data_IF_048101739974
#
_entry.id   IF_048101739974
#
_cell.length_a   1.000
_cell.length_b   1.000
_cell.length_c   1.000
_cell.angle_alpha   90.00
_cell.angle_beta   90.00
_cell.angle_gamma   90.00
#
_symmetry.space_group_name_H-M   'P 1'
#
loop_
_entity.id
_entity.type
_entity.pdbx_description
1 polymer ?
#
# COMPACT_ATOMS: atom_id res chain seq x y z
N UNK A 1 -13.31 -58.31 -15.62
CA UNK A 1 -13.80 -58.27 -16.58
C UNK A 1 -13.82 -58.10 -18.12
N UNK A 2 -12.04 -57.29 -17.94
CA UNK A 2 -11.53 -58.42 -19.05
C UNK A 2 -11.39 -57.81 -20.50
N UNK A 3 -10.13 -57.30 -20.92
CA UNK A 3 -9.05 -57.89 -21.38
C UNK A 3 -9.57 -58.04 -22.45
N UNK A 4 -8.89 -57.67 -23.77
CA UNK A 4 -7.01 -57.83 -24.59
C UNK A 4 -6.79 -56.85 -25.76
N UNK A 5 -6.00 -56.10 -25.54
CA UNK A 5 -4.19 -56.45 -26.45
C UNK A 5 -4.71 -56.71 -28.10
N UNK A 6 -3.62 -55.80 -28.33
CA UNK A 6 -2.23 -55.36 -28.58
C UNK A 6 -1.60 -54.38 -29.52
N UNK A 7 -0.35 -53.62 -28.90
CA UNK A 7 0.20 -52.28 -29.98
C UNK A 7 1.09 -53.03 -31.07
N UNK A 8 1.87 -52.22 -31.21
CA UNK A 8 2.31 -50.52 -31.24
C UNK A 8 2.87 -50.05 -32.51
N UNK A 9 2.77 -48.65 -32.44
CA UNK A 9 4.18 -48.06 -33.19
C UNK A 9 4.46 -46.90 -32.80
N UNK A 10 6.08 -46.11 -32.96
CA UNK A 10 6.45 -45.48 -32.23
C UNK A 10 6.70 -44.18 -32.92
N UNK A 11 6.80 -43.25 -31.88
CA UNK A 11 6.97 -41.93 -32.28
C UNK A 11 7.50 -40.87 -30.89
N UNK A 12 9.08 -40.93 -31.18
CA UNK A 12 9.41 -40.56 -30.25
C UNK A 12 9.58 -38.88 -29.75
N UNK A 13 8.96 -38.70 -28.59
CA UNK A 13 8.94 -37.97 -27.78
C UNK A 13 9.64 -37.47 -26.72
N UNK A 14 11.26 -37.39 -26.96
CA UNK A 14 12.36 -36.68 -26.11
C UNK A 14 11.56 -36.35 -24.59
N UNK A 15 11.72 -36.51 -23.59
CA UNK A 15 11.32 -35.64 -22.52
C UNK A 15 11.62 -34.34 -21.81
N UNK A 16 10.73 -33.36 -21.94
CA UNK A 16 12.02 -32.00 -21.77
C UNK A 16 12.98 -31.97 -20.27
N UNK A 17 14.44 -31.66 -21.01
CA UNK A 17 15.00 -31.31 -20.68
C UNK A 17 15.40 -30.16 -19.06
N UNK A 18 15.24 -31.25 -17.66
CA UNK A 18 15.76 -30.74 -16.73
C UNK A 18 16.78 -29.88 -16.36
N UNK A 19 16.32 -28.21 -16.77
CA UNK A 19 17.32 -26.94 -16.89
C UNK A 19 17.57 -27.34 -15.25
N UNK A 20 18.90 -28.15 -14.84
CA UNK A 20 18.83 -27.41 -13.63
C UNK A 20 19.46 -26.17 -13.79
N UNK A 21 18.63 -25.28 -12.85
CA UNK A 21 19.42 -23.78 -12.22
C UNK A 21 20.42 -24.07 -11.71
N UNK A 22 21.77 -24.23 -12.15
CA UNK A 22 23.73 -24.31 -11.34
C UNK A 22 23.35 -23.03 -10.92
N UNK A 23 22.95 -22.67 -9.46
CA UNK A 23 23.59 -21.69 -8.66
C UNK A 23 24.81 -21.17 -9.02
N UNK A 24 25.37 -20.23 -10.02
CA UNK A 24 26.73 -19.61 -9.76
C UNK A 24 27.52 -19.97 -8.54
N UNK A 25 28.94 -20.34 -9.21
CA UNK A 25 29.51 -21.21 -7.95
C UNK A 25 29.98 -19.85 -6.89
N UNK A 26 30.01 -20.54 -5.74
CA UNK A 26 30.33 -19.07 -4.74
C UNK A 26 31.69 -18.21 -5.15
N UNK A 27 31.76 -16.77 -5.31
CA UNK A 27 33.12 -16.62 -5.48
C UNK A 27 34.32 -16.52 -4.15
N UNK A 28 35.18 -15.91 -4.49
CA UNK A 28 36.25 -16.27 -3.33
C UNK A 28 36.01 -15.84 -2.11
N UNK A 29 35.60 -14.43 -2.70
CA UNK A 29 35.21 -13.61 -1.06
C UNK A 29 33.47 -13.90 -0.38
N UNK A 30 33.06 -14.93 -1.02
CA UNK A 30 32.17 -15.52 -0.34
C UNK A 30 32.67 -16.89 0.46
N UNK A 31 33.47 -17.34 0.00
CA UNK A 31 34.22 -18.49 0.54
C UNK A 31 34.98 -18.40 1.94
N UNK A 32 35.97 -16.95 1.55
CA UNK A 32 36.34 -16.21 2.77
C UNK A 32 35.77 -16.01 3.57
N UNK A 33 34.64 -15.25 3.43
CA UNK A 33 33.83 -14.69 4.19
C UNK A 33 32.85 -16.22 5.55
N UNK A 34 32.18 -17.33 4.48
CA UNK A 34 32.21 -18.47 5.17
C UNK A 34 33.01 -19.30 5.83
N UNK A 35 34.30 -19.06 5.55
CA UNK A 35 35.33 -19.92 6.47
C UNK A 35 35.75 -19.25 7.86
N UNK A 36 35.53 -17.36 7.78
CA UNK A 36 35.85 -16.81 8.79
C UNK A 36 34.39 -16.88 9.60
N UNK A 37 33.32 -16.97 9.57
CA UNK A 37 32.47 -16.81 10.37
C UNK A 37 32.32 -18.67 10.78
N UNK A 38 32.90 -19.42 10.42
CA UNK A 38 33.00 -20.45 10.96
C UNK A 38 33.28 -20.48 12.50
N UNK A 39 34.38 -19.55 12.89
CA UNK A 39 35.28 -19.61 14.39
C UNK A 39 35.16 -17.94 14.76
N UNK A 40 33.85 -18.23 15.42
CA UNK A 40 33.09 -16.72 16.09
C UNK A 40 34.20 -16.11 17.07
N UNK A 41 35.03 -16.75 17.31
CA UNK A 41 35.63 -15.95 17.94
C UNK A 41 36.93 -14.75 17.07
N UNK A 42 37.62 -15.69 16.65
CA UNK A 42 38.37 -15.16 15.35
C UNK A 42 37.10 -13.69 14.65
N UNK A 43 36.20 -14.53 14.33
CA UNK A 43 35.21 -13.40 13.06
C UNK A 43 35.11 -12.30 14.22
N UNK A 44 34.88 -12.41 15.50
CA UNK A 44 34.29 -11.09 15.88
C UNK A 44 35.97 -9.93 15.99
N UNK A 45 36.99 -10.93 17.25
CA UNK A 45 38.09 -10.11 17.00
C UNK A 45 38.55 -9.36 15.40
N UNK A 46 38.27 -9.79 14.49
CA UNK A 46 39.03 -8.85 12.93
C UNK A 46 38.03 -7.45 13.21
N UNK A 47 36.48 -7.45 13.55
CA UNK A 47 35.97 -6.71 13.15
C UNK A 47 36.37 -5.17 13.38
N UNK A 48 37.34 -5.20 14.55
CA UNK A 48 37.51 -3.71 14.49
C UNK A 48 38.71 -3.35 13.84
N UNK A 49 39.15 -4.44 12.57
CA UNK A 49 40.49 -4.01 11.74
C UNK A 49 40.03 -4.31 10.32
N UNK A 50 38.82 -4.91 10.03
CA UNK A 50 38.14 -5.33 8.84
C UNK A 50 37.92 -3.93 8.24
N UNK A 51 38.14 -3.79 6.90
CA UNK A 51 38.09 -2.54 5.79
C UNK A 51 36.22 -2.24 6.11
N UNK A 52 35.35 -1.07 5.64
CA UNK A 52 34.22 -0.38 5.89
C UNK A 52 33.64 -1.77 4.74
N UNK A 53 34.38 -2.09 3.30
CA UNK A 53 33.65 -2.02 2.19
C UNK A 53 33.24 -4.15 2.69
N UNK A 54 34.44 -4.23 3.44
CA UNK A 54 33.48 -5.77 3.77
C UNK A 54 32.27 -5.82 4.44
N UNK A 55 32.31 -5.07 5.25
CA UNK A 55 30.71 -5.04 6.35
C UNK A 55 30.10 -5.43 5.80
N UNK A 56 28.99 -4.69 4.71
CA UNK A 56 28.07 -5.22 4.06
C UNK A 56 27.87 -6.63 3.83
N UNK A 57 28.90 -6.90 2.83
CA UNK A 57 29.33 -8.93 2.54
C UNK A 57 29.25 -9.29 3.91
N UNK A 58 29.80 -10.12 4.43
CA UNK A 58 30.08 -10.41 5.75
C UNK A 58 28.84 -10.31 6.68
N UNK A 59 27.75 -9.32 6.78
CA UNK A 59 26.80 -9.05 7.28
C UNK A 59 25.72 -9.89 6.93
N UNK A 60 25.77 -9.98 5.39
CA UNK A 60 24.52 -10.82 4.64
C UNK A 60 25.07 -12.00 4.65
N UNK A 61 26.32 -12.82 4.83
CA UNK A 61 26.74 -14.00 5.12
C UNK A 61 26.38 -14.64 6.31
N UNK A 62 26.80 -13.72 7.55
CA UNK A 62 26.24 -14.02 8.89
C UNK A 62 24.87 -14.02 9.36
N UNK A 63 23.79 -13.18 8.62
CA UNK A 63 22.55 -13.12 8.60
C UNK A 63 22.05 -14.46 7.82
N UNK A 64 22.57 -15.00 7.08
CA UNK A 64 22.22 -15.85 5.86
C UNK A 64 22.24 -17.20 6.95
N UNK A 65 23.69 -17.42 6.77
CA UNK A 65 23.94 -18.33 7.92
C UNK A 65 23.98 -18.20 9.78
N UNK A 66 22.53 -17.24 9.95
CA UNK A 66 22.07 -17.21 11.47
C UNK A 66 22.86 -17.04 12.35
N UNK A 67 24.40 -16.52 12.01
CA UNK A 67 25.43 -16.68 13.38
C UNK A 67 25.24 -14.59 13.71
N UNK A 68 24.52 -15.06 14.98
CA UNK A 68 23.45 -14.41 15.47
C UNK A 68 24.79 -13.09 16.58
N UNK A 69 25.77 -13.90 17.43
CA UNK A 69 26.38 -12.90 18.31
C UNK A 69 27.69 -12.47 17.48
N UNK A 70 27.82 -12.92 16.08
CA UNK A 70 28.68 -12.06 14.95
C UNK A 70 27.39 -10.91 14.82
N UNK A 71 26.13 -11.16 14.32
CA UNK A 71 25.67 -9.72 14.06
C UNK A 71 25.44 -8.99 15.00
N UNK A 72 24.98 -9.09 16.46
CA UNK A 72 25.41 -8.28 16.93
C UNK A 72 27.03 -7.24 17.18
N UNK A 73 27.94 -8.68 17.58
CA UNK A 73 29.03 -7.58 17.40
C UNK A 73 29.06 -6.68 16.21
N UNK A 74 28.73 -7.19 14.92
CA UNK A 74 29.09 -5.91 13.87
C UNK A 74 27.95 -5.05 13.64
N UNK A 75 26.77 -4.81 14.20
CA UNK A 75 26.05 -4.01 14.60
C UNK A 75 26.84 -2.58 15.21
N UNK A 76 27.45 -3.39 16.51
CA UNK A 76 28.26 -2.26 17.45
C UNK A 76 29.56 -1.92 16.46
N UNK A 77 29.93 -1.96 15.98
CA UNK A 77 30.95 -1.71 14.92
C UNK A 77 30.29 -1.02 13.57
N UNK A 78 29.12 -1.13 13.42
CA UNK A 78 28.65 -1.23 11.87
C UNK A 78 29.32 0.56 11.20
N UNK A 79 29.91 0.49 10.08
CA UNK A 79 30.89 1.56 9.88
C UNK A 79 29.71 2.75 9.23
N UNK A 80 28.84 2.54 8.70
CA UNK A 80 27.63 3.76 8.02
C UNK A 80 26.99 3.95 8.59
N UNK A 81 26.38 5.05 8.66
CA UNK A 81 25.48 6.00 9.44
C UNK A 81 23.88 5.41 8.99
N UNK A 82 23.38 4.25 8.37
CA UNK A 82 22.84 3.19 7.84
C UNK A 82 22.61 2.06 7.86
N UNK A 83 21.65 1.06 8.50
CA UNK A 83 21.97 0.07 8.29
C UNK A 83 20.39 -0.37 8.08
N UNK A 84 20.05 -1.28 6.77
CA UNK A 84 19.00 -1.25 6.45
C UNK A 84 18.34 -3.03 6.57
N UNK A 85 18.53 -3.17 7.54
CA UNK A 85 18.25 -4.84 7.68
C UNK A 85 16.73 -5.31 7.45
N UNK A 86 15.67 -4.51 7.25
CA UNK A 86 14.35 -4.89 7.07
C UNK A 86 14.56 -5.59 5.55
N UNK A 87 15.24 -4.91 4.66
CA UNK A 87 15.32 -5.16 3.17
C UNK A 87 15.75 -7.14 3.23
N UNK A 88 16.41 -7.46 4.35
CA UNK A 88 17.07 -8.62 4.26
C UNK A 88 15.76 -9.45 5.38
N UNK A 89 14.92 -8.89 5.61
CA UNK A 89 13.84 -9.99 6.39
C UNK A 89 11.97 -10.25 5.46
N UNK A 90 12.49 -9.76 4.54
CA UNK A 90 11.29 -10.83 3.79
C UNK A 90 10.08 -10.90 4.66
N UNK A 91 10.33 -12.20 5.59
CA UNK A 91 9.56 -12.40 6.99
C UNK A 91 10.41 -11.73 8.21
N UNK A 92 9.52 -10.92 8.92
CA UNK A 92 10.53 -10.70 10.17
C UNK A 92 10.87 -11.89 11.12
N UNK A 93 11.84 -11.91 11.63
CA UNK A 93 12.82 -12.96 12.47
C UNK A 93 13.03 -12.29 13.61
N UNK A 94 12.11 -13.35 14.56
CA UNK A 94 12.30 -12.81 15.89
C UNK A 94 14.17 -12.57 16.43
N UNK A 95 15.03 -13.17 16.45
CA UNK A 95 15.97 -13.86 17.06
C UNK A 95 17.00 -12.71 16.36
N UNK A 96 16.60 -12.46 14.98
CA UNK A 96 17.69 -11.01 14.26
C UNK A 96 17.31 -10.14 15.08
N UNK A 97 15.93 -9.44 14.84
CA UNK A 97 15.83 -8.33 15.13
C UNK A 97 16.31 -7.97 17.02
N UNK A 98 16.05 -9.21 17.84
CA UNK A 98 16.50 -9.08 19.13
C UNK A 98 18.36 -9.13 19.34
N UNK A 99 18.79 -9.69 18.20
CA UNK A 99 20.74 -9.67 18.13
C UNK A 99 20.83 -8.17 17.95
N UNK A 100 20.15 -7.62 16.52
CA UNK A 100 20.23 -6.26 16.51
C UNK A 100 20.25 -5.15 17.43
N UNK A 101 18.92 -5.30 17.84
CA UNK A 101 18.36 -4.51 19.20
C UNK A 101 19.27 -4.33 20.31
N UNK A 102 19.35 -5.74 20.85
CA UNK A 102 20.51 -6.11 21.91
C UNK A 102 21.93 -5.39 21.62
N UNK A 103 22.50 -5.45 20.34
CA UNK A 103 23.64 -4.72 19.85
C UNK A 103 23.73 -3.37 20.56
N UNK A 104 22.89 -2.54 20.08
CA UNK A 104 22.24 -1.26 20.26
C UNK A 104 22.07 -0.77 21.60
N UNK A 105 21.31 -1.73 22.36
CA UNK A 105 21.45 -1.23 23.49
C UNK A 105 22.76 -1.64 24.79
N UNK A 106 23.72 -2.32 24.18
CA UNK A 106 25.44 -2.38 24.81
C UNK A 106 25.75 -1.37 24.93
N UNK A 107 26.07 -0.61 25.95
CA UNK A 107 27.21 0.39 26.38
C UNK A 107 28.57 0.48 25.35
N UNK A 108 28.60 -0.62 24.70
CA UNK A 108 30.23 -1.15 24.15
C UNK A 108 30.06 -0.69 22.64
N UNK A 109 28.79 0.23 22.18
CA UNK A 109 29.13 0.76 21.18
C UNK A 109 30.49 1.53 20.79
N UNK A 110 31.54 1.00 20.23
CA UNK A 110 32.81 1.24 19.41
C UNK A 110 32.48 2.75 19.16
N UNK A 111 33.81 3.33 19.47
CA UNK A 111 34.33 4.77 18.51
C UNK A 111 33.61 4.70 16.87
N UNK A 112 34.13 3.62 16.59
CA UNK A 112 34.02 2.74 14.68
C UNK A 112 32.38 2.91 14.60
N UNK A 113 31.51 2.89 15.68
CA UNK A 113 30.32 3.08 15.05
C UNK A 113 29.96 4.40 14.94
N UNK A 114 29.15 4.70 13.24
CA UNK A 114 28.65 5.51 13.03
C UNK A 114 27.30 5.44 12.31
N UNK A 115 26.65 4.20 13.39
CA UNK A 115 24.93 4.04 12.82
C UNK A 115 24.37 5.42 13.55
N UNK A 116 23.55 5.82 12.78
CA UNK A 116 22.29 6.48 13.17
C UNK A 116 20.85 5.98 12.66
N UNK A 117 20.55 5.69 11.80
CA UNK A 117 19.18 5.18 11.12
C UNK A 117 19.33 3.45 11.13
N UNK A 118 18.81 3.02 11.95
CA UNK A 118 18.53 1.50 12.09
C UNK A 118 17.41 1.40 11.01
N UNK A 119 17.01 0.74 9.69
CA UNK A 119 15.94 0.67 9.09
C UNK A 119 15.06 -1.05 8.91
N UNK A 120 14.22 -0.81 9.47
CA UNK A 120 13.16 -2.17 9.47
C UNK A 120 12.75 -2.63 8.19
N UNK A 121 11.96 -1.53 7.34
CA UNK A 121 11.19 -1.18 6.37
C UNK A 121 12.22 -2.27 5.16
N UNK A 122 10.58 -3.04 4.89
CA UNK A 122 11.00 -3.85 3.76
C UNK A 122 11.46 -3.13 2.14
N UNK A 123 12.45 -2.62 2.54
CA UNK A 123 12.15 -1.36 1.28
C UNK A 123 14.47 -1.50 1.34
N UNK A 124 14.71 -0.50 0.21
CA UNK A 124 16.03 -0.94 -0.12
C UNK A 124 16.73 -1.98 -0.14
N UNK A 125 16.38 -2.69 -1.34
CA UNK A 125 17.33 -4.30 -1.69
C UNK A 125 18.64 -3.67 -2.70
N UNK A 126 18.44 -2.18 -3.18
CA UNK A 126 19.28 -1.66 -3.88
C UNK A 126 20.58 -1.72 -2.91
N UNK A 127 20.51 -0.99 -2.12
CA UNK A 127 21.89 -0.87 -1.25
C UNK A 127 22.09 -2.37 -0.81
N UNK A 128 21.76 -3.62 -0.69
CA UNK A 128 22.65 -5.23 -0.57
C UNK A 128 22.79 -5.31 -1.95
N UNK A 129 21.81 -4.73 -3.24
CA UNK A 129 22.77 -5.02 -4.42
C UNK A 129 24.03 -4.46 -4.82
N UNK A 130 24.22 -3.54 -4.42
CA UNK A 130 25.27 -2.69 -5.14
C UNK A 130 26.40 -3.25 -4.47
N UNK A 131 26.48 -3.82 -2.82
CA UNK A 131 27.43 -4.37 -2.49
C UNK A 131 27.80 -5.86 -2.92
N UNK A 132 26.76 -6.26 -3.30
CA UNK A 132 26.77 -7.56 -4.35
C UNK A 132 27.56 -7.95 -5.03
N UNK A 133 27.92 -6.58 -5.94
CA UNK A 133 28.52 -6.50 -7.15
C UNK A 133 29.45 -5.88 -7.29
N UNK A 134 30.67 -5.89 -6.36
CA UNK A 134 31.91 -5.01 -7.00
C UNK A 134 32.37 -5.34 -8.27
N UNK A 135 31.88 -4.33 -9.25
CA UNK A 135 32.57 -3.60 -9.88
C UNK A 135 32.14 -1.97 -9.77
N UNK A 136 32.82 -1.39 -9.71
CA UNK A 136 32.77 0.12 -9.11
C UNK A 136 32.87 1.40 -9.90
N UNK A 137 32.06 2.07 -9.50
CA UNK A 137 32.02 3.04 -9.43
C UNK A 137 30.99 4.29 -8.85
N UNK A 138 31.55 4.81 -8.63
CA UNK A 138 30.78 6.32 -8.19
C UNK A 138 29.58 6.56 -7.25
N UNK A 139 29.57 6.85 -6.33
CA UNK A 139 28.18 7.65 -5.20
C UNK A 139 28.07 8.68 -5.74
N UNK A 140 27.01 8.94 -6.51
CA UNK A 140 26.81 9.99 -7.08
C UNK A 140 26.35 10.49 -5.75
N UNK A 141 26.62 12.55 -5.71
CA UNK A 141 26.54 13.19 -4.73
C UNK A 141 24.87 13.73 -4.83
N UNK A 142 24.57 13.20 -3.84
CA UNK A 142 23.01 13.76 -3.30
C UNK A 142 22.76 14.57 -2.45
N UNK A 143 22.60 16.10 -2.88
CA UNK A 143 22.41 16.82 -1.92
C UNK A 143 22.07 16.85 -0.42
N UNK A 144 23.35 17.27 0.38
CA UNK A 144 23.21 17.72 1.75
C UNK A 144 23.86 18.82 1.88
N UNK A 145 23.15 20.00 2.53
CA UNK A 145 23.29 21.23 2.63
C UNK A 145 24.73 21.77 3.66
N UNK A 146 25.86 21.95 3.33
CA UNK A 146 26.73 22.65 4.05
C UNK A 146 26.34 23.64 4.68
N UNK A 147 26.93 23.67 5.67
CA UNK A 147 27.47 25.10 6.79
C UNK A 147 27.53 24.38 8.31
N UNK A 148 28.46 24.18 8.69
CA UNK A 148 29.51 25.39 8.45
C UNK A 148 30.25 25.16 10.09
N UNK A 149 31.62 25.22 10.11
CA UNK A 149 32.32 24.37 11.33
C UNK A 149 32.51 26.31 12.27
N UNK A 150 32.17 25.94 13.62
CA UNK A 150 32.35 26.82 15.10
C UNK A 150 33.13 26.10 16.29
N UNK A 151 34.82 26.45 15.94
CA UNK A 151 35.56 25.85 17.63
C UNK A 151 34.54 26.08 18.45
N UNK A 152 34.33 25.71 19.66
CA UNK A 152 33.93 25.88 21.04
C UNK A 152 33.68 24.56 21.85
N UNK A 153 34.71 24.26 22.82
CA UNK A 153 35.09 23.17 23.68
C UNK A 153 33.66 23.48 24.63
N UNK A 154 32.62 22.09 24.35
CA UNK A 154 31.72 21.99 25.48
C UNK A 154 31.50 20.41 25.64
N UNK A 155 31.77 20.39 27.38
CA UNK A 155 31.83 18.88 27.59
C UNK A 155 30.47 18.63 27.93
N UNK A 156 29.44 18.29 27.28
CA UNK A 156 28.13 17.43 27.03
C UNK A 156 28.13 16.54 26.16
N UNK A 157 28.52 15.12 26.42
CA UNK A 157 28.21 14.18 25.59
C UNK A 157 27.13 14.31 24.68
N UNK A 158 27.06 14.37 23.53
CA UNK A 158 25.79 14.66 22.75
C UNK A 158 25.18 13.07 22.87
N UNK A 159 24.44 12.84 23.30
CA UNK A 159 23.25 11.80 23.28
C UNK A 159 23.20 11.36 21.42
N UNK A 160 23.78 10.97 21.15
CA UNK A 160 23.34 10.50 19.41
C UNK A 160 22.12 10.08 19.93
N UNK A 161 20.97 10.64 19.42
CA UNK A 161 19.95 9.65 18.98
C UNK A 161 19.50 8.91 17.86
N UNK A 162 19.25 7.91 18.58
CA UNK A 162 19.54 6.27 17.09
C UNK A 162 17.90 6.38 17.00
N UNK A 163 17.95 6.83 15.41
CA UNK A 163 16.60 6.97 14.38
C UNK A 163 16.53 5.13 14.24
N UNK A 164 15.11 4.96 14.69
CA UNK A 164 14.65 3.47 14.19
C UNK A 164 13.25 3.88 13.01
N UNK A 165 13.58 3.13 12.27
CA UNK A 165 12.47 3.38 10.90
C UNK A 165 11.85 1.94 10.81
N UNK A 166 10.80 1.54 10.72
CA UNK A 166 9.83 1.13 10.71
C UNK A 166 8.55 1.03 10.10
N UNK A 167 7.68 0.39 9.15
CA UNK A 167 6.30 -0.17 9.05
C UNK A 167 5.61 -0.50 10.04
N UNK A 168 4.47 -0.46 10.12
CA UNK A 168 4.02 -1.40 11.48
C UNK A 168 2.63 -1.36 10.98
N UNK A 169 2.09 -2.92 11.06
CA UNK A 169 0.62 -3.57 10.75
C UNK A 169 0.35 -3.83 12.30
N UNK A 170 -0.77 -3.16 12.27
CA UNK A 170 -1.43 -3.63 13.84
C UNK A 170 -2.80 -3.95 13.66
N UNK A 171 -2.66 -5.50 13.51
CA UNK A 171 -4.05 -6.51 13.76
C UNK A 171 -4.96 -6.57 15.11
N UNK A 172 -5.42 -7.41 15.51
CA UNK A 172 -6.26 -7.31 16.55
C UNK A 172 -5.43 -7.12 17.96
N UNK A 173 -4.05 -8.34 17.92
CA UNK A 173 -3.13 -7.79 19.14
C UNK A 173 -2.04 -7.52 18.50
N UNK A 174 -1.05 -6.79 19.20
CA UNK A 174 0.40 -6.89 18.89
C UNK A 174 0.77 -8.37 19.00
N UNK A 175 2.00 -8.50 18.10
CA UNK A 175 2.94 -10.34 17.63
C UNK A 175 4.06 -9.87 18.76
N UNK A 176 4.70 -10.81 19.00
CA UNK A 176 6.08 -11.11 19.51
C UNK A 176 6.91 -9.89 19.45
N UNK A 177 7.18 -9.84 18.33
CA UNK A 177 8.07 -9.07 18.05
C UNK A 177 7.68 -7.35 17.70
N UNK A 178 6.28 -7.22 17.54
CA UNK A 178 6.04 -5.70 18.05
C UNK A 178 5.60 -5.36 19.17
N UNK A 179 6.01 -6.22 20.25
CA UNK A 179 5.50 -6.63 21.53
C UNK A 179 6.90 -5.93 22.12
N UNK A 180 7.74 -6.65 21.65
CA UNK A 180 9.64 -6.73 21.93
C UNK A 180 10.20 -5.64 21.79
N UNK A 181 9.70 -5.04 20.17
CA UNK A 181 9.76 -3.65 19.56
C UNK A 181 9.75 -2.68 20.73
N UNK A 182 8.57 -2.47 20.67
CA UNK A 182 7.85 -1.38 21.69
C UNK A 182 8.47 -1.72 23.10
N UNK A 183 8.41 -2.29 23.83
CA UNK A 183 9.12 -2.39 24.64
C UNK A 183 10.62 -2.00 24.88
N UNK A 184 11.48 -2.55 23.73
CA UNK A 184 12.97 -2.20 23.83
C UNK A 184 13.38 -0.64 23.86
N UNK A 185 11.54 -0.12 22.81
CA UNK A 185 12.21 1.85 22.60
C UNK A 185 11.74 2.12 23.83
N UNK A 186 10.49 2.02 24.56
CA UNK A 186 9.92 2.17 26.00
C UNK A 186 11.46 2.97 27.02
N UNK A 187 12.04 1.71 27.12
CA UNK A 187 13.22 1.28 28.06
C UNK A 187 14.16 2.15 27.52
N UNK A 188 14.24 3.05 26.16
CA UNK A 188 15.39 3.88 25.96
C UNK A 188 14.34 4.93 25.44
N UNK A 189 13.65 5.37 26.16
CA UNK A 189 13.00 6.77 26.09
C UNK A 189 14.21 7.97 25.80
N UNK A 190 14.64 9.07 24.93
CA UNK A 190 15.42 10.01 24.81
C UNK A 190 16.65 9.69 24.28
N UNK A 191 17.06 8.03 24.40
CA UNK A 191 18.04 7.68 23.46
C UNK A 191 17.71 7.22 22.14
N UNK A 192 16.44 6.53 21.60
CA UNK A 192 15.70 6.28 20.80
C UNK A 192 14.78 6.71 20.47
N UNK A 193 14.65 7.16 18.65
CA UNK A 193 13.61 7.84 18.41
C UNK A 193 12.54 6.47 17.54
N UNK A 194 12.07 6.15 17.50
CA UNK A 194 11.03 5.15 16.74
C UNK A 194 10.10 5.70 15.74
N UNK A 195 9.96 5.70 14.58
CA UNK A 195 9.79 6.26 13.20
C UNK A 195 8.71 5.14 12.57
N UNK A 196 7.69 5.67 12.61
CA UNK A 196 6.69 4.86 11.58
C UNK A 196 6.30 5.62 10.53
N UNK A 197 6.53 4.84 9.24
CA UNK A 197 6.02 5.70 7.70
C UNK A 197 5.11 5.14 7.31
N UNK A 198 4.96 4.19 7.25
CA UNK A 198 3.23 3.43 6.88
C UNK A 198 2.80 2.73 7.91
N UNK A 199 1.69 3.03 8.69
CA UNK A 199 0.33 2.06 9.56
C UNK A 199 -0.38 1.72 9.61
N UNK A 200 -0.57 0.61 9.30
CA UNK A 200 -1.93 0.12 9.09
C UNK A 200 -2.36 -0.52 10.52
N UNK A 201 -3.24 -0.39 10.49
CA UNK A 201 -4.45 -0.60 12.13
C UNK A 201 -5.92 -1.08 11.35
N UNK A 202 -5.98 -2.44 12.04
CA UNK A 202 -7.18 -3.65 11.30
C UNK A 202 -8.18 -4.06 12.27
N UNK A 203 -9.16 -3.59 12.76
CA UNK A 203 -9.50 -3.86 14.15
C UNK A 203 -9.73 -3.84 15.82
N UNK A 204 -8.21 -3.31 15.85
CA UNK A 204 -7.61 -3.45 16.54
C UNK A 204 -8.47 -2.46 18.04
N UNK A 205 -8.27 -2.42 19.39
CA UNK A 205 -8.88 -2.21 20.59
C UNK A 205 -8.00 -0.14 20.52
N UNK A 206 -9.03 0.23 20.70
CA UNK A 206 -8.33 2.03 21.01
C UNK A 206 -7.79 2.00 22.00
N UNK A 207 -7.38 1.38 23.03
CA UNK A 207 -6.32 1.23 24.03
C UNK A 207 -4.83 1.14 23.52
N UNK A 208 -4.45 -0.23 23.08
CA UNK A 208 -3.70 -0.52 22.37
C UNK A 208 -3.15 0.20 20.87
N UNK A 209 -3.84 0.75 20.65
CA UNK A 209 -3.49 1.80 19.18
C UNK A 209 -2.69 2.78 19.86
N UNK A 210 -3.61 3.56 21.02
CA UNK A 210 -3.17 4.77 21.54
C UNK A 210 -1.62 4.47 22.35
N UNK A 211 -1.45 3.59 23.24
CA UNK A 211 -0.31 2.59 23.19
C UNK A 211 1.07 2.50 22.54
N UNK A 212 0.36 2.19 20.99
CA UNK A 212 1.35 2.16 19.91
C UNK A 212 1.48 3.39 19.48
N UNK A 213 0.87 4.37 19.50
CA UNK A 213 0.73 5.86 18.87
C UNK A 213 1.98 6.61 20.12
N UNK A 214 1.66 6.34 21.31
CA UNK A 214 2.42 7.29 22.05
C UNK A 214 4.04 6.76 22.23
N UNK A 215 4.25 5.67 21.52
CA UNK A 215 5.74 4.92 21.54
C UNK A 215 6.31 5.10 20.16
N UNK A 216 5.41 6.02 19.45
CA UNK A 216 5.60 5.97 17.87
C UNK A 216 5.88 7.82 18.12
N UNK A 217 6.25 8.18 17.25
CA UNK A 217 6.19 9.91 16.80
C UNK A 217 5.50 9.83 15.68
N UNK A 218 4.08 10.06 15.76
CA UNK A 218 2.90 10.08 14.85
C UNK A 218 3.19 11.14 13.65
N UNK A 219 4.17 12.33 13.98
CA UNK A 219 4.53 13.41 12.76
C UNK A 219 5.25 12.33 11.88
N UNK A 220 5.61 11.65 11.72
CA UNK A 220 6.69 10.98 11.12
C UNK A 220 5.59 10.36 10.07
N UNK A 221 4.69 9.61 10.42
CA UNK A 221 3.66 9.26 9.54
C UNK A 221 3.38 9.46 8.50
N UNK A 222 3.36 9.03 6.96
CA UNK A 222 3.22 9.18 5.90
C UNK A 222 2.12 8.52 5.45
N UNK A 223 1.17 7.21 5.78
CA UNK A 223 0.53 6.77 5.15
C UNK A 223 -0.01 5.99 6.40
N UNK A 224 -1.36 6.48 6.50
CA UNK A 224 -2.49 5.33 7.34
C UNK A 224 -3.17 4.83 6.52
N UNK A 225 -3.46 3.52 7.30
CA UNK A 225 -4.74 2.89 6.29
C UNK A 225 -5.46 2.40 8.16
N UNK A 226 -6.53 2.19 7.95
CA UNK A 226 -7.90 2.44 9.56
C UNK A 226 -9.05 1.65 8.82
N UNK A 227 -8.63 -0.02 8.39
CA UNK A 227 -9.80 -0.57 8.87
C UNK A 227 -10.78 -1.19 10.43
N UNK A 228 -11.42 -0.58 10.80
CA UNK A 228 -12.19 -1.17 12.29
C UNK A 228 -13.56 -0.36 12.09
N UNK A 229 -14.03 -1.05 12.91
CA UNK A 229 -16.18 -1.49 13.19
C UNK A 229 -15.92 -0.17 14.32
N UNK A 230 -15.29 0.91 14.49
CA UNK A 230 -15.76 2.21 15.31
C UNK A 230 -16.84 2.71 15.06
N UNK A 231 -17.34 3.33 16.70
CA UNK A 231 -18.19 4.11 16.77
C UNK A 231 -17.75 5.48 16.45
N UNK A 232 -19.05 6.50 16.16
CA UNK A 232 -18.61 7.45 16.32
C UNK A 232 -17.64 8.32 17.64
N UNK A 233 -18.09 7.58 18.53
CA UNK A 233 -17.22 7.81 19.79
C UNK A 233 -15.86 7.34 19.75
N UNK A 234 -15.54 6.14 19.75
CA UNK A 234 -14.34 5.90 19.41
C UNK A 234 -13.39 6.63 18.46
N UNK A 235 -14.00 6.86 17.14
CA UNK A 235 -13.31 7.75 15.97
C UNK A 235 -12.98 9.22 16.40
N UNK A 236 -14.11 9.81 17.43
CA UNK A 236 -13.55 11.33 17.77
C UNK A 236 -12.63 11.49 19.20
N UNK A 237 -12.23 10.24 19.39
CA UNK A 237 -10.95 9.99 20.46
C UNK A 237 -9.92 9.70 20.04
N UNK A 238 -10.23 9.49 18.79
CA UNK A 238 -8.91 9.11 17.83
C UNK A 238 -8.45 10.92 17.03
N UNK A 239 -9.48 10.99 16.96
CA UNK A 239 -9.34 12.50 15.90
C UNK A 239 -8.00 13.81 16.49
N UNK A 240 -7.46 13.65 17.49
CA UNK A 240 -6.87 14.42 17.61
C UNK A 240 -5.42 13.74 17.09
N UNK A 241 -5.50 12.54 17.04
CA UNK A 241 -4.11 11.71 16.34
C UNK A 241 -3.93 12.28 15.41
N UNK A 242 -4.97 12.16 13.99
CA UNK A 242 -4.55 13.57 13.17
C UNK A 242 -4.30 14.54 12.84
N UNK A 243 -4.10 15.17 13.92
CA UNK A 243 -3.77 16.58 14.08
C UNK A 243 -1.98 16.43 14.27
N UNK A 244 -1.48 15.55 14.31
CA UNK A 244 -0.20 15.31 15.28
C UNK A 244 0.45 14.42 14.15
N UNK A 245 0.06 13.94 12.76
CA UNK A 245 0.82 13.26 11.57
C UNK A 245 0.92 14.75 10.88
N UNK A 246 1.99 15.19 11.08
CA UNK A 246 2.00 16.54 9.98
C UNK A 246 2.52 16.15 8.81
N UNK A 247 2.84 14.83 8.60
CA UNK A 247 2.94 14.23 7.11
C UNK A 247 2.54 13.38 6.39
N UNK A 248 1.11 13.35 6.97
CA UNK A 248 0.37 12.21 6.31
C UNK A 248 0.19 12.53 5.06
N UNK A 249 0.16 11.76 4.03
CA UNK A 249 0.20 12.14 2.54
C UNK A 249 -0.97 11.19 1.76
N UNK A 250 -0.73 9.55 2.75
CA UNK A 250 -1.89 8.47 2.30
C UNK A 250 -2.65 8.64 3.13
N UNK A 251 -4.18 8.42 2.98
CA UNK A 251 -5.18 8.17 4.28
C UNK A 251 -6.20 6.78 3.26
N UNK A 252 -6.14 5.92 4.02
CA UNK A 252 -7.36 4.93 4.14
C UNK A 252 -8.31 4.34 5.11
N UNK A 253 -9.47 5.05 4.58
CA UNK A 253 -10.40 4.92 5.52
C UNK A 253 -11.36 3.67 5.29
N UNK A 254 -11.83 2.23 6.29
CA UNK A 254 -12.61 1.27 5.76
C UNK A 254 -13.39 0.66 6.91
N UNK A 255 -14.71 0.84 6.65
CA UNK A 255 -15.85 0.12 7.62
C UNK A 255 -16.08 0.81 8.51
N UNK A 256 -15.67 1.33 8.66
CA UNK A 256 -16.71 2.88 9.50
C UNK A 256 -17.82 3.21 9.58
N UNK A 257 -18.79 2.18 10.59
CA UNK A 257 -20.08 2.22 10.92
C UNK A 257 -20.65 3.14 11.14
N UNK A 258 -21.23 3.91 11.31
CA UNK A 258 -22.20 4.66 11.82
C UNK A 258 -23.59 3.96 12.56
N UNK A 259 -23.42 3.94 13.67
CA UNK A 259 -24.42 3.45 14.24
C UNK A 259 -26.02 4.16 14.38
N UNK A 260 -26.70 4.56 13.23
CA UNK A 260 -27.81 5.01 13.30
C UNK A 260 -28.86 4.57 14.20
N UNK A 261 -29.13 3.48 14.97
CA UNK A 261 -30.24 2.90 15.44
C UNK A 261 -31.19 3.99 16.42
N UNK A 262 -30.26 4.76 17.14
CA UNK A 262 -31.06 5.74 17.80
C UNK A 262 -31.37 7.06 18.07
N UNK A 263 -31.90 7.69 17.87
CA UNK A 263 -32.50 9.13 17.71
C UNK A 263 -31.96 9.54 18.97
N UNK A 264 -30.40 10.08 18.60
CA UNK A 264 -29.55 10.89 19.65
C UNK A 264 -29.70 12.08 18.84
N UNK A 265 -29.83 13.21 19.08
CA UNK A 265 -28.86 14.36 18.22
C UNK A 265 -27.66 14.58 18.65
N UNK A 266 -26.69 13.67 18.33
CA UNK A 266 -25.52 13.58 18.13
C UNK A 266 -25.34 14.23 16.70
N UNK A 267 -24.86 15.72 16.59
CA UNK A 267 -24.62 15.77 15.21
C UNK A 267 -23.35 15.72 14.46
N UNK A 268 -23.23 14.91 13.76
CA UNK A 268 -22.47 15.04 12.18
C UNK A 268 -20.59 14.98 12.64
N UNK A 269 -19.97 14.07 13.08
CA UNK A 269 -18.85 13.29 13.23
C UNK A 269 -18.11 12.81 12.67
N UNK A 270 -18.76 11.87 11.17
CA UNK A 270 -18.17 10.91 10.86
C UNK A 270 -17.21 10.87 9.78
N UNK A 271 -17.09 11.74 9.06
CA UNK A 271 -15.31 12.76 8.38
C UNK A 271 -15.20 13.68 8.79
N UNK A 272 -16.41 14.72 9.17
CA UNK A 272 -15.65 15.76 9.12
C UNK A 272 -14.52 16.07 9.99
N UNK A 273 -13.95 15.11 11.10
CA UNK A 273 -12.59 15.17 11.12
C UNK A 273 -11.55 15.20 10.17
N UNK A 274 -11.67 14.90 9.16
CA UNK A 274 -10.55 15.30 8.03
C UNK A 274 -10.49 16.24 7.84
N UNK A 275 -11.03 17.02 7.36
CA UNK A 275 -10.61 18.71 7.73
C UNK A 275 -10.41 19.47 8.77
N UNK A 276 -10.51 19.29 9.75
CA UNK A 276 -10.21 19.88 11.16
C UNK A 276 -9.56 19.55 11.40
N UNK A 277 -9.01 18.04 11.29
CA UNK A 277 -7.71 18.08 12.13
C UNK A 277 -6.54 17.35 11.16
N UNK A 278 -6.53 16.44 9.88
CA UNK A 278 -5.68 16.45 9.29
C UNK A 278 -4.68 18.00 8.62
N UNK A 279 -3.53 17.78 9.10
CA UNK A 279 -2.74 19.07 8.85
C UNK A 279 -2.37 19.35 7.46
N UNK A 280 -1.53 18.20 6.54
CA UNK A 280 -1.09 18.35 5.85
C UNK A 280 -2.22 18.14 4.28
N UNK A 281 -1.47 18.55 3.43
CA UNK A 281 -2.28 17.98 2.08
C UNK A 281 -2.14 17.00 1.32
N UNK A 282 -2.93 16.25 1.01
CA UNK A 282 -2.94 15.12 1.16
C UNK A 282 -3.02 14.13 -0.61
N UNK A 283 -2.48 13.40 -0.52
CA UNK A 283 -1.97 12.95 -2.44
C UNK A 283 -3.14 11.58 -2.88
N UNK A 284 -3.39 10.77 -1.71
CA UNK A 284 -4.48 10.16 -1.65
C UNK A 284 -5.07 10.46 -0.41
N UNK A 285 -6.68 9.90 -0.86
CA UNK A 285 -7.66 9.38 0.31
C UNK A 285 -8.55 8.49 -0.23
N UNK A 286 -8.53 7.42 0.49
CA UNK A 286 -9.53 6.68 -0.03
C UNK A 286 -10.39 5.89 1.21
N UNK A 287 -11.72 5.70 0.54
CA UNK A 287 -12.68 6.03 1.87
C UNK A 287 -13.39 4.61 1.43
N UNK A 288 -13.65 3.37 2.15
CA UNK A 288 -14.26 2.66 1.51
C UNK A 288 -15.02 1.52 2.45
N UNK A 289 -16.17 1.28 1.44
CA UNK A 289 -17.24 0.91 2.80
C UNK A 289 -17.87 1.48 3.96
N UNK A 290 -17.77 2.40 3.79
CA UNK A 290 -18.08 3.72 5.07
C UNK A 290 -19.67 4.25 4.51
N UNK A 291 -20.14 4.56 5.69
CA UNK A 291 -21.36 5.66 5.31
C UNK A 291 -21.23 7.29 5.58
N UNK A 292 -21.12 7.53 4.60
CA UNK A 292 -20.90 9.32 5.13
C UNK A 292 -22.12 10.09 5.02
N UNK A 293 -22.55 10.97 5.51
CA UNK A 293 -23.25 12.30 5.43
C UNK A 293 -23.71 12.95 4.17
N UNK A 294 -24.72 13.68 4.16
CA UNK A 294 -24.80 15.27 3.53
C UNK A 294 -23.43 15.97 3.79
N UNK A 295 -23.01 16.28 5.39
CA UNK A 295 -22.64 17.03 5.73
C UNK A 295 -21.08 16.89 5.30
N UNK A 296 -20.33 15.32 5.65
CA UNK A 296 -19.28 14.76 5.49
C UNK A 296 -18.93 15.02 4.07
N UNK A 297 -19.41 14.95 3.19
CA UNK A 297 -19.46 15.04 1.39
C UNK A 297 -18.93 16.65 1.54
N UNK A 298 -19.85 17.58 1.92
CA UNK A 298 -19.55 18.69 2.16
C UNK A 298 -18.20 19.43 2.80
N UNK A 299 -18.06 18.93 4.00
CA UNK A 299 -16.67 19.30 4.49
C UNK A 299 -15.79 18.84 3.80
N UNK A 300 -15.35 17.45 3.07
CA UNK A 300 -14.83 17.32 2.05
C UNK A 300 -14.34 18.02 1.25
N UNK A 301 -15.47 18.38 0.20
CA UNK A 301 -15.43 19.22 -0.66
C UNK A 301 -15.16 20.60 -0.55
N UNK A 302 -14.64 20.99 0.79
CA UNK A 302 -14.23 22.10 0.91
C UNK A 302 -12.95 22.29 1.62
N UNK A 303 -12.53 21.12 1.85
CA UNK A 303 -10.92 21.16 2.50
C UNK A 303 -10.32 20.83 1.33
N UNK A 304 -9.33 22.53 1.85
CA UNK A 304 -8.45 22.56 0.85
C UNK A 304 -7.47 21.39 1.15
N UNK A 305 -7.01 21.15 1.70
CA UNK A 305 -5.73 20.15 2.14
C UNK A 305 -6.21 18.53 0.73
N UNK A 306 -7.05 18.64 0.57
CA UNK A 306 -7.30 17.36 -0.76
C UNK A 306 -7.52 18.03 -2.12
N UNK A 307 -6.95 19.17 -2.17
CA UNK A 307 -7.20 19.77 -3.86
C UNK A 307 -5.48 20.04 -4.21
N UNK A 308 -4.88 18.95 -4.01
CA UNK A 308 -3.95 18.39 -3.97
C UNK A 308 -3.54 16.41 -4.74
N UNK A 309 -5.09 16.27 -4.40
CA UNK A 309 -4.94 15.18 -4.70
C UNK A 309 -4.71 14.24 -6.15
N UNK A 310 -4.06 13.49 -5.98
CA UNK A 310 -3.69 12.62 -7.13
C UNK A 310 -4.51 11.17 -7.43
N UNK A 311 -5.11 10.45 -6.39
CA UNK A 311 -5.92 9.51 -6.35
C UNK A 311 -6.95 9.69 -4.74
N UNK A 312 -8.10 9.73 -5.57
CA UNK A 312 -9.68 9.60 -4.92
C UNK A 312 -10.03 8.53 -5.17
N UNK A 313 -10.22 7.67 -4.18
CA UNK A 313 -11.08 6.32 -4.04
C UNK A 313 -12.27 6.53 -3.14
N UNK A 314 -13.51 5.88 -3.08
CA UNK A 314 -14.64 6.12 -2.59
C UNK A 314 -15.54 4.98 -2.68
N UNK A 315 -14.80 3.64 -2.99
CA UNK A 315 -14.81 2.36 -3.06
C UNK A 315 -16.31 2.02 -2.14
N UNK A 316 -17.65 1.84 -2.55
CA UNK A 316 -18.53 0.91 -1.58
C UNK A 316 -19.46 1.94 -0.76
N UNK A 317 -19.35 3.93 -1.04
CA UNK A 317 -19.71 4.71 -0.50
C UNK A 317 -20.83 4.77 -1.24
N UNK A 318 -22.09 4.45 -0.81
CA UNK A 318 -24.10 5.13 -1.29
C UNK A 318 -23.69 6.60 -1.74
N UNK A 319 -23.63 7.13 -2.74
CA UNK A 319 -23.43 8.65 -3.43
C UNK A 319 -24.84 8.74 -3.61
N UNK A 320 -25.92 7.92 -4.13
CA UNK A 320 -26.69 8.67 -4.74
C UNK A 320 -27.94 9.52 -3.76
N UNK A 321 -27.90 8.72 -2.23
CA UNK A 321 -28.64 10.11 -1.48
C UNK A 321 -28.01 11.17 -1.03
N UNK A 322 -26.80 11.24 -2.13
CA UNK A 322 -26.24 12.76 -1.33
C UNK A 322 -25.72 13.95 -2.57
N UNK A 323 -25.57 15.13 -2.46
CA UNK A 323 -25.73 16.08 -3.16
C UNK A 323 -24.61 16.54 -4.14
N UNK A 324 -24.41 15.91 -5.00
CA UNK A 324 -23.68 16.41 -5.89
C UNK A 324 -23.02 17.10 -6.40
N UNK A 325 -23.23 18.44 -6.04
CA UNK A 325 -22.57 19.55 -6.07
C UNK A 325 -21.40 19.72 -5.45
N UNK A 326 -21.24 19.02 -3.75
CA UNK A 326 -20.18 18.93 -3.53
C UNK A 326 -19.29 17.93 -4.01
N UNK A 327 -19.63 16.78 -4.36
CA UNK A 327 -18.70 16.13 -5.08
C UNK A 327 -17.70 16.85 -6.68
N UNK A 328 -18.48 17.17 -7.45
CA UNK A 328 -18.56 18.24 -8.15
C UNK A 328 -17.74 19.29 -7.79
N UNK A 329 -17.66 19.81 -6.90
CA UNK A 329 -17.06 21.01 -6.50
C UNK A 329 -15.56 20.66 -6.16
N UNK A 330 -15.67 19.13 -5.12
CA UNK A 330 -14.33 18.64 -5.07
C UNK A 330 -13.78 18.16 -6.55
N UNK A 331 -14.09 17.63 -7.70
CA UNK A 331 -13.78 16.85 -8.74
C UNK A 331 -12.83 18.51 -9.58
N UNK A 332 -13.63 19.53 -9.67
CA UNK A 332 -13.30 21.16 -10.16
C UNK A 332 -11.75 21.14 -9.44
N UNK A 333 -11.91 20.90 -7.96
CA UNK A 333 -10.49 22.06 -7.46
C UNK A 333 -9.47 20.73 -7.58
N UNK A 334 -9.79 19.62 -7.75
CA UNK A 334 -8.46 18.33 -7.93
C UNK A 334 -8.28 17.90 -9.52
N UNK A 335 -8.79 18.80 -10.39
CA UNK A 335 -8.83 18.58 -11.63
C UNK A 335 -7.25 18.67 -12.57
N UNK A 336 -6.56 19.27 -11.49
CA UNK A 336 -5.16 19.81 -12.54
C UNK A 336 -4.43 18.64 -11.81
N UNK A 337 -4.50 17.59 -10.88
CA UNK A 337 -3.62 16.93 -10.27
C UNK A 337 -4.49 15.38 -9.92
N UNK A 338 -5.43 15.14 -10.35
CA UNK A 338 -6.20 13.66 -9.82
C UNK A 338 -6.04 12.99 -11.39
N UNK A 339 -5.32 11.62 -11.19
CA UNK A 339 -4.88 10.81 -11.77
C UNK A 339 -5.32 9.41 -11.90
N UNK A 340 -5.93 9.44 -10.44
CA UNK A 340 -7.17 8.25 -10.38
C UNK A 340 -8.37 8.64 -9.62
N UNK A 341 -9.28 7.83 -10.16
CA UNK A 341 -10.57 7.99 -9.46
C UNK A 341 -11.17 6.75 -9.58
N UNK A 342 -11.82 6.47 -8.28
CA UNK A 342 -12.44 5.00 -8.04
C UNK A 342 -13.96 5.42 -7.47
N UNK A 343 -14.59 5.31 -8.29
CA UNK A 343 -16.16 5.53 -7.69
C UNK A 343 -16.80 3.73 -8.14
N UNK A 344 -16.42 2.89 -7.74
CA UNK A 344 -16.72 1.90 -7.87
C UNK A 344 -17.94 1.12 -6.92
N UNK A 345 -18.92 0.78 -6.55
CA UNK A 345 -19.83 0.50 -5.99
C UNK A 345 -20.54 1.32 -4.78
N UNK A 346 -21.02 2.70 -6.31
CA UNK A 346 -21.53 3.96 -5.21
C UNK A 346 -22.69 3.95 -5.41
N UNK A 347 -23.29 3.18 -6.37
CA UNK A 347 -24.77 3.80 -6.82
C UNK A 347 -25.12 4.60 -7.40
N UNK A 348 -24.58 5.12 -8.25
CA UNK A 348 -24.90 6.79 -8.86
C UNK A 348 -25.60 5.89 -10.02
N UNK A 349 -26.49 7.02 -10.01
CA UNK A 349 -27.77 6.93 -11.80
C UNK A 349 -27.32 7.70 -12.09
N UNK A 350 -27.96 7.64 -13.50
CA UNK A 350 -27.14 8.94 -14.74
C UNK A 350 -26.98 10.07 -14.15
N UNK A 351 -28.53 10.85 -13.55
CA UNK A 351 -28.62 12.44 -13.26
C UNK A 351 -27.09 12.29 -12.57
N UNK A 352 -27.09 11.76 -11.07
CA UNK A 352 -25.64 11.95 -10.48
C UNK A 352 -24.09 12.13 -11.30
N UNK A 353 -24.40 11.02 -12.39
CA UNK A 353 -23.13 10.79 -13.16
C UNK A 353 -22.92 12.25 -14.64
N UNK A 354 -24.10 12.74 -14.73
CA UNK A 354 -24.35 13.79 -15.89
C UNK A 354 -23.66 14.43 -15.10
N UNK A 355 -24.22 15.38 -13.97
CA UNK A 355 -23.43 16.46 -13.45
C UNK A 355 -22.16 16.36 -13.14
N UNK A 356 -21.32 15.23 -12.80
CA UNK A 356 -19.83 15.49 -12.72
C UNK A 356 -19.01 15.30 -14.02
N UNK A 357 -19.83 15.26 -15.19
CA UNK A 357 -19.06 14.93 -16.70
C UNK A 357 -18.56 16.29 -17.09
N UNK A 358 -19.02 17.81 -16.75
CA UNK A 358 -18.16 18.81 -16.90
C UNK A 358 -16.95 19.13 -16.22
N UNK A 359 -16.50 18.47 -15.28
CA UNK A 359 -15.35 18.09 -13.97
C UNK A 359 -14.60 17.35 -14.25
N UNK A 360 -15.09 15.81 -14.93
CA UNK A 360 -14.25 15.13 -14.98
C UNK A 360 -13.65 14.89 -16.47
N UNK A 361 -14.17 15.53 -17.46
CA UNK A 361 -13.62 16.37 -18.78
C UNK A 361 -12.49 17.41 -18.29
N UNK A 362 -12.39 17.76 -17.43
CA UNK A 362 -11.49 18.56 -17.28
C UNK A 362 -10.35 17.85 -15.94
N UNK A 363 -10.31 16.69 -16.04
CA UNK A 363 -9.09 15.76 -15.38
C UNK A 363 -7.81 15.31 -16.35
N UNK A 364 -7.57 16.64 -17.63
CA UNK A 364 -6.38 15.92 -18.03
C UNK A 364 -5.03 14.90 -17.46
N UNK A 365 -5.01 14.90 -16.20
CA UNK A 365 -3.85 14.12 -15.73
C UNK A 365 -4.54 12.51 -15.30
N UNK A 366 -5.82 12.63 -15.84
CA UNK A 366 -6.26 11.20 -15.00
C UNK A 366 -5.89 10.46 -16.21
N UNK A 367 -5.66 9.17 -15.40
CA UNK A 367 -5.12 7.69 -16.21
C UNK A 367 -5.50 6.42 -15.58
N UNK A 368 -6.32 6.29 -14.13
CA UNK A 368 -7.32 5.18 -14.21
C UNK A 368 -8.43 6.05 -13.97
N UNK A 369 -9.84 5.72 -13.88
CA UNK A 369 -11.00 6.12 -13.98
C UNK A 369 -12.04 4.53 -13.61
N UNK A 370 -12.71 4.08 -12.29
CA UNK A 370 -13.29 3.18 -11.78
C UNK A 370 -14.33 3.46 -11.67
N UNK A 371 -15.75 3.24 -12.36
CA UNK A 371 -17.16 3.54 -11.71
C UNK A 371 -17.72 1.74 -11.99
N UNK A 372 -17.47 1.31 -11.91
CA UNK A 372 -18.10 -0.25 -11.84
C UNK A 372 -19.28 -0.56 -11.00
N UNK A 373 -20.20 -1.05 -10.51
CA UNK A 373 -21.27 -1.46 -10.08
C UNK A 373 -21.73 0.12 -9.95
N UNK A 374 -22.17 0.89 -10.54
CA UNK A 374 -23.20 2.18 -10.61
C UNK A 374 -24.42 1.83 -11.67
N UNK A 375 -25.59 2.55 -11.57
CA UNK A 375 -26.26 2.08 -11.88
C UNK A 375 -26.95 3.00 -13.49
N UNK A 376 -25.38 2.76 -14.74
CA UNK A 376 -25.89 3.82 -15.07
C UNK A 376 -26.34 2.95 -16.74
N UNK A 377 -27.18 3.64 -17.52
CA UNK A 377 -28.00 4.03 -18.60
C UNK A 377 -26.79 3.43 -20.29
N UNK A 378 -27.71 2.86 -21.10
CA UNK A 378 -26.50 2.83 -22.55
C UNK A 378 -26.43 4.54 -22.80
N UNK A 379 -27.95 5.35 -22.70
CA UNK A 379 -27.62 6.47 -23.17
C UNK A 379 -26.37 7.45 -22.51
N UNK A 380 -26.33 7.65 -21.20
CA UNK A 380 -25.59 7.95 -20.54
C UNK A 380 -23.96 7.83 -20.39
N UNK A 381 -23.92 6.17 -20.81
CA UNK A 381 -22.63 5.79 -21.02
C UNK A 381 -21.96 6.16 -22.10
N UNK A 382 -22.81 6.18 -23.51
CA UNK A 382 -22.45 6.78 -24.41
C UNK A 382 -21.85 8.04 -24.13
N UNK A 383 -22.40 8.98 -23.49
CA UNK A 383 -21.86 10.54 -23.64
C UNK A 383 -21.09 10.96 -22.67
N UNK A 384 -20.73 9.87 -21.84
CA UNK A 384 -19.62 9.80 -20.72
C UNK A 384 -18.57 9.23 -21.58
N UNK A 385 -18.54 8.28 -22.36
CA UNK A 385 -17.22 8.00 -23.41
C UNK A 385 -17.19 9.12 -24.11
N UNK A 386 -18.09 9.32 -24.62
CA UNK A 386 -17.52 10.88 -25.76
C UNK A 386 -16.85 11.89 -24.92
N UNK A 387 -17.47 12.96 -23.76
CA UNK A 387 -17.13 13.53 -23.08
C UNK A 387 -15.45 13.07 -22.61
N UNK A 388 -14.93 12.21 -22.77
CA UNK A 388 -13.79 12.27 -22.09
C UNK A 388 -12.49 11.36 -23.41
N UNK A 389 -12.93 11.84 -24.46
CA UNK A 389 -12.38 11.14 -25.66
C UNK A 389 -10.92 11.90 -25.84
N UNK A 390 -11.09 13.60 -25.55
CA UNK A 390 -9.89 13.78 -25.33
C UNK A 390 -8.90 13.78 -24.05
N UNK A 391 -8.66 12.78 -23.37
CA UNK A 391 -8.32 12.28 -21.75
C UNK A 391 -7.53 11.61 -22.58
N UNK A 392 -6.22 11.50 -22.97
CA UNK A 392 -5.03 11.02 -24.04
C UNK A 392 -4.29 9.90 -22.72
N UNK A 393 -4.28 10.56 -21.32
CA UNK A 393 -3.70 10.00 -20.18
C UNK A 393 -4.32 8.84 -20.06
N UNK A 394 -5.45 8.56 -20.02
CA UNK A 394 -6.34 7.62 -19.51
C UNK A 394 -5.63 6.00 -20.68
N UNK A 395 -5.00 5.25 -19.09
CA UNK A 395 -4.63 3.54 -19.64
C UNK A 395 -5.81 3.15 -18.97
N UNK A 396 -6.75 3.50 -17.92
CA UNK A 396 -7.41 2.10 -17.49
C UNK A 396 -8.74 2.95 -17.25
N UNK A 397 -9.89 1.63 -17.58
CA UNK A 397 -10.78 2.52 -17.58
C UNK A 397 -11.94 1.10 -17.35
N UNK A 398 -12.61 1.35 -16.15
CA UNK A 398 -13.36 0.72 -15.83
C UNK A 398 -15.29 0.94 -15.86
N UNK A 399 -16.18 0.66 -16.09
CA UNK A 399 -17.22 0.93 -17.31
C UNK A 399 -18.40 0.09 -16.21
N UNK A 400 -19.39 -0.11 -15.79
CA UNK A 400 -20.72 -0.52 -15.26
C UNK A 400 -21.15 -1.28 -16.37
N UNK A 401 -21.34 -2.63 -16.34
CA UNK A 401 -22.46 -3.03 -17.98
C UNK A 401 -23.68 -2.09 -17.88
N UNK A 402 -24.23 -1.66 -18.55
CA UNK A 402 -25.49 -0.59 -19.18
C UNK A 402 -26.77 -1.59 -18.09
N UNK A 403 -27.31 -0.42 -17.65
CA UNK A 403 -28.61 -0.96 -17.14
C UNK A 403 -29.65 -1.80 -18.00
N UNK A 404 -29.62 -1.64 -19.51
CA UNK A 404 -30.32 -2.40 -20.00
C UNK A 404 -30.46 -3.68 -19.66
N UNK A 405 -28.85 -4.17 -19.67
CA UNK A 405 -28.49 -5.52 -20.13
C UNK A 405 -28.60 -6.45 -18.32
N UNK A 406 -29.69 -5.73 -17.29
CA UNK A 406 -30.33 -6.26 -16.47
C UNK A 406 -31.80 -6.64 -16.33
N UNK A 407 -31.99 -7.55 -16.46
CA UNK A 407 -33.62 -7.79 -16.55
C UNK A 407 -34.49 -7.06 -15.30
N UNK A 408 -35.82 -7.22 -15.03
CA UNK A 408 -36.59 -7.01 -14.36
C UNK A 408 -36.19 -7.43 -12.60
N UNK A 409 -35.64 -8.54 -12.83
CA UNK A 409 -35.35 -9.75 -11.57
C UNK A 409 -34.16 -8.91 -11.01
N UNK A 410 -33.38 -8.40 -11.77
CA UNK A 410 -31.80 -8.24 -11.61
C UNK A 410 -30.77 -9.03 -12.00
N UNK A 411 -31.29 -10.16 -12.87
CA UNK A 411 -30.34 -10.79 -14.05
C UNK A 411 -30.07 -10.54 -15.24
N UNK A 412 -28.58 -10.97 -15.64
CA UNK A 412 -27.96 -10.35 -16.57
C UNK A 412 -27.98 -11.10 -17.63
N UNK A 413 -29.23 -9.91 -18.86
CA UNK A 413 -29.43 -10.51 -19.90
C UNK A 413 -28.30 -10.86 -21.30
N UNK A 414 -27.79 -11.90 -21.32
CA UNK A 414 -26.07 -12.02 -21.68
C UNK A 414 -26.22 -11.65 -23.38
N UNK A 415 -27.30 -11.65 -24.11
CA UNK A 415 -26.99 -11.09 -25.65
C UNK A 415 -26.99 -9.48 -25.81
N UNK A 416 -27.53 -8.92 -24.48
CA UNK A 416 -27.75 -7.61 -24.74
C UNK A 416 -26.70 -7.04 -24.26
N UNK A 417 -25.84 -8.16 -22.96
CA UNK A 417 -24.36 -7.45 -22.64
C UNK A 417 -23.54 -7.48 -23.66
N UNK A 418 -23.42 -9.11 -24.76
CA UNK A 418 -22.65 -8.89 -25.53
C UNK A 418 -22.75 -8.26 -26.60
N UNK A 419 -23.87 -7.79 -27.26
CA UNK A 419 -24.24 -6.50 -27.76
C UNK A 419 -23.78 -5.19 -27.36
N UNK A 420 -24.36 -4.40 -26.61
CA UNK A 420 -24.09 -3.51 -25.70
C UNK A 420 -22.43 -2.93 -25.53
N UNK A 421 -22.38 -3.99 -24.46
CA UNK A 421 -20.51 -3.59 -24.39
C UNK A 421 -19.52 -3.23 -25.57
N UNK A 422 -19.49 -4.07 -26.66
CA UNK A 422 -18.58 -4.01 -28.20
C UNK A 422 -19.19 -2.74 -28.63
N UNK A 423 -20.74 -2.01 -28.76
CA UNK A 423 -21.16 -0.99 -29.33
C UNK A 423 -20.32 0.53 -28.35
N UNK A 424 -20.31 0.06 -27.47
CA UNK A 424 -20.03 1.11 -26.75
C UNK A 424 -18.14 1.35 -26.25
N UNK A 425 -17.52 0.21 -26.49
CA UNK A 425 -16.19 -0.01 -26.49
C UNK A 425 -15.50 0.53 -28.05
N UNK A 426 -16.42 0.95 -29.10
CA UNK A 426 -16.27 1.09 -30.31
C UNK A 426 -16.27 2.60 -30.85
N UNK A 427 -17.34 3.17 -29.97
CA UNK A 427 -17.73 4.48 -29.81
C UNK A 427 -16.03 5.14 -29.36
N UNK A 428 -15.34 4.46 -28.10
CA UNK A 428 -14.02 5.00 -27.63
C UNK A 428 -12.83 4.56 -28.64
N UNK A 429 -12.91 3.56 -29.36
CA UNK A 429 -12.11 3.11 -30.53
C UNK A 429 -11.79 4.16 -31.27
N UNK A 430 -12.97 4.67 -32.17
CA UNK A 430 -13.16 5.53 -32.68
C UNK A 430 -12.21 6.68 -32.93
N UNK A 431 -12.33 7.00 -31.62
CA UNK A 431 -11.53 8.43 -31.14
C UNK A 431 -10.21 8.46 -30.80
N UNK A 432 -10.34 7.19 -29.95
CA UNK A 432 -8.83 7.08 -29.49
C UNK A 432 -7.76 5.71 -29.42
N UNK A 433 -7.09 5.26 -29.18
CA UNK A 433 -6.93 3.83 -28.67
C UNK A 433 -6.43 3.77 -27.13
N UNK A 434 -7.22 3.01 -26.70
CA UNK A 434 -7.43 2.95 -24.86
C UNK A 434 -6.68 2.14 -25.03
N UNK A 435 -6.63 1.33 -24.04
CA UNK A 435 -5.47 0.56 -23.47
C UNK A 435 -5.67 -0.58 -22.37
N UNK A 436 -6.68 -0.25 -21.50
CA UNK A 436 -7.58 -1.62 -20.65
C UNK A 436 -8.63 -0.79 -20.34
N UNK A 437 -9.71 -1.73 -21.48
CA UNK A 437 -11.22 -0.84 -20.92
C UNK A 437 -11.62 -1.92 -20.66
N UNK A 438 -12.77 -1.89 -19.97
CA UNK A 438 -13.92 -3.40 -19.16
C UNK A 438 -14.96 -2.50 -18.90
N UNK A 439 -15.93 -3.08 -19.60
CA UNK A 439 -17.43 -3.30 -19.17
C UNK A 439 -17.84 -4.64 -18.14
N UNK A 440 -18.10 -4.55 -16.80
CA UNK A 440 -18.25 -5.44 -15.64
C UNK A 440 -19.88 -5.48 -15.09
N UNK A 441 -20.35 -6.84 -15.12
CA UNK A 441 -21.45 -6.59 -14.22
C UNK A 441 -21.60 -6.19 -12.77
N UNK A 442 -22.23 -6.41 -12.09
CA UNK A 442 -22.22 -6.64 -10.91
C UNK A 442 -21.78 -7.93 -10.11
N UNK A 443 -21.55 -8.14 -9.15
CA UNK A 443 -21.18 -9.71 -8.66
C UNK A 443 -22.58 -10.75 -8.85
N UNK A 444 -22.27 -11.73 -9.51
CA UNK A 444 -23.02 -13.18 -9.43
C UNK A 444 -23.29 -13.10 -7.76
N UNK A 445 -24.17 -13.25 -7.07
CA UNK A 445 -24.91 -13.59 -5.50
C UNK A 445 -24.26 -15.10 -5.77
N UNK A 446 -23.89 -16.16 -6.21
CA UNK A 446 -23.97 -17.75 -6.47
C UNK A 446 -22.28 -17.96 -6.60
N UNK A 447 -21.55 -17.46 -8.07
CA UNK A 447 -20.26 -17.75 -8.00
C UNK A 447 -19.43 -17.08 -7.62
N UNK A 448 -19.89 -15.20 -6.98
CA UNK A 448 -18.56 -14.21 -7.01
C UNK A 448 -18.26 -14.00 -7.90
N UNK A 449 -18.40 -14.41 -9.14
CA UNK A 449 -17.90 -13.62 -10.14
C UNK A 449 -18.86 -12.69 -11.38
N UNK A 450 -18.08 -12.07 -11.82
CA UNK A 450 -18.95 -11.02 -12.88
C UNK A 450 -18.36 -11.43 -14.23
N UNK A 451 -19.48 -10.96 -15.10
CA UNK A 451 -19.57 -10.70 -16.63
C UNK A 451 -18.89 -9.57 -16.92
N UNK A 452 -17.40 -10.01 -17.61
CA UNK A 452 -16.85 -8.89 -18.39
C UNK A 452 -16.40 -8.65 -19.33
N UNK A 453 -16.47 -7.73 -20.02
CA UNK A 453 -16.47 -7.39 -21.83
C UNK A 453 -15.05 -6.57 -21.50
N UNK A 454 -14.30 -7.15 -22.18
CA UNK A 454 -12.58 -6.74 -22.51
C UNK A 454 -12.00 -7.11 -23.59
N UNK A 455 -12.83 -6.65 -24.52
CA UNK A 455 -12.58 -7.30 -26.23
C UNK A 455 -12.99 -8.50 -26.37
N UNK A 456 -13.10 -9.62 -24.86
CA UNK A 456 -13.44 -10.80 -25.05
C UNK A 456 -15.11 -11.14 -24.43
N UNK A 457 -15.68 -11.38 -24.55
CA UNK A 457 -17.12 -11.92 -23.39
C UNK A 457 -16.91 -12.77 -22.58
N UNK A 458 -16.46 -12.13 -21.25
CA UNK A 458 -15.84 -13.32 -19.90
C UNK A 458 -17.72 -13.57 -19.22
N UNK A 459 -18.05 -14.57 -19.21
CA UNK A 459 -19.31 -15.01 -18.73
C UNK A 459 -19.29 -15.76 -17.30
N UNK A 460 -19.84 -15.37 -16.16
CA UNK A 460 -20.67 -16.55 -15.13
C UNK A 460 -20.51 -17.27 -15.11
N UNK A 461 -20.10 -18.48 -14.93
CA UNK A 461 -20.59 -19.83 -15.25
C UNK A 461 -22.39 -19.97 -15.09
N UNK A 462 -22.68 -19.38 -14.02
CA UNK A 462 -24.04 -19.37 -13.60
C UNK A 462 -25.03 -18.42 -14.58
N UNK A 463 -24.75 -17.80 -15.94
CA UNK A 463 -25.55 -16.97 -16.54
C UNK A 463 -25.39 -17.39 -18.34
N UNK A 464 -24.38 -18.44 -17.98
CA UNK A 464 -24.12 -19.41 -19.29
C UNK A 464 -24.91 -21.08 -19.13
N UNK A 465 -24.98 -21.25 -18.01
CA UNK A 465 -26.68 -22.15 -18.32
C UNK A 465 -27.68 -21.85 -18.15
N UNK A 466 -28.61 -22.17 -19.14
CA UNK A 466 -29.95 -22.71 -19.17
C UNK A 466 -30.93 -22.75 -17.73
N UNK A 467 -31.90 -22.34 -17.51
CA UNK A 467 -32.50 -22.65 -16.05
C UNK A 467 -32.59 -23.88 -16.15
N UNK A 468 -33.17 -24.41 -17.17
CA UNK A 468 -33.47 -25.59 -16.80
C UNK A 468 -32.40 -26.83 -16.78
N UNK A 469 -31.13 -26.64 -16.63
CA UNK A 469 -29.77 -27.49 -16.64
C UNK A 469 -29.63 -27.54 -14.92
N UNK A 470 -29.83 -27.36 -14.34
CA UNK A 470 -29.96 -27.80 -13.15
C UNK A 470 -31.30 -28.77 -12.62
N UNK A 471 -31.12 -29.87 -12.83
CA UNK A 471 -32.17 -31.03 -12.40
C UNK A 471 -31.23 -32.32 -11.60
#
# INVERSE_FOLDING_TARGET
LDSCHHSPDQVSHSPPSRGLFFEAPPTLLELSMKSLLRDEALAISVLQQLPSEFFPSLFKEAYKSRHMKILTAMVAVWPFACLPVGAMMKVPDRMILQAVLDALASPVLSTRSKLRVLDLRNTHNVFWDVWSGIHGLDCSKGTLSKKQTGNGHFRYAVRRLLKVVTDFDLRLNLDEQQAYLLQWAQQRKGAVRLCCMKMSICVTPLGIIMMVLNTFQPDYIEELELSTNWSLVTLSHFAPCFGQMRNLRRLHLARIYTNTDKAVNTSNQSLVFIPRCVKSPLKTLSVSLCRISQSDLKHLSQCRRLFHLKHLNLFGVALFNLCRTHLLFLLKNVGDTLQSLELEHCRMGDSHLSALLPALSQCLQLTRVNLYDNDLSTSLLKELLQSMTHLSKLTEEFYPAPLECYGESGHVIVDKFAKLCPDLLDILRSKRQPKKVSFGTEFCPQCFQRCVYDQKTRLCQCFSRPAWATE
#
